data_IF_841666749412
#
_entry.id   IF_841666749412
#
_cell.length_a   1.000
_cell.length_b   1.000
_cell.length_c   1.000
_cell.angle_alpha   90.00
_cell.angle_beta   90.00
_cell.angle_gamma   90.00
#
_symmetry.space_group_name_H-M   'P 1'
#
loop_
_entity.id
_entity.type
_entity.pdbx_description
1 polymer ?
#
# COMPACT_ATOMS: atom_id res chain seq x y z
N UNK A 1 -13.46 -21.54 15.63
CA UNK A 1 -13.37 -21.45 14.15
C UNK A 1 -12.63 -21.25 13.87
N UNK A 2 -12.09 -20.99 12.63
CA UNK A 2 -10.95 -20.26 12.21
C UNK A 2 -11.59 -19.58 11.45
N UNK A 3 -12.12 -18.08 11.48
CA UNK A 3 -12.27 -17.49 10.23
C UNK A 3 -12.06 -18.11 9.17
N UNK A 4 -12.82 -17.95 7.72
CA UNK A 4 -11.84 -18.00 6.68
C UNK A 4 -11.33 -17.16 6.54
N UNK A 5 -10.20 -17.21 5.70
CA UNK A 5 -9.38 -16.05 5.59
C UNK A 5 -9.73 -15.08 4.87
N UNK A 6 -10.05 -13.42 5.50
CA UNK A 6 -10.31 -12.35 4.97
C UNK A 6 -9.36 -11.93 4.22
N UNK A 7 -9.14 -12.26 3.23
CA UNK A 7 -7.30 -11.98 2.67
C UNK A 7 -7.87 -11.07 1.44
N UNK A 8 -7.36 -9.96 1.42
CA UNK A 8 -7.01 -8.93 0.02
C UNK A 8 -6.04 -8.63 -0.24
N UNK A 9 -5.89 -8.03 -2.00
CA UNK A 9 -5.10 -7.24 -2.35
C UNK A 9 -5.61 -5.87 -2.69
N UNK A 10 -4.47 -4.98 -2.34
CA UNK A 10 -4.76 -3.53 -3.05
C UNK A 10 -3.60 -3.66 -4.18
N UNK A 11 -3.72 -3.44 -5.33
CA UNK A 11 -2.79 -2.95 -6.18
C UNK A 11 -2.94 -2.17 -7.62
N UNK A 12 -1.71 -2.17 -8.02
CA UNK A 12 -1.37 -1.22 -9.30
C UNK A 12 -0.81 -2.06 -10.74
N UNK A 13 -0.83 -1.98 -11.60
CA UNK A 13 0.02 -2.46 -12.68
C UNK A 13 0.18 -1.56 -13.59
N UNK A 14 0.87 -1.73 -14.74
CA UNK A 14 1.81 -0.59 -15.22
C UNK A 14 1.39 0.85 -15.54
N UNK A 15 1.53 1.14 -13.89
CA UNK A 15 1.30 2.65 -13.57
C UNK A 15 2.34 3.23 -13.88
N UNK A 16 2.11 4.45 -14.33
CA UNK A 16 2.81 5.90 -13.88
C UNK A 16 2.95 6.64 -12.62
N UNK A 17 4.40 6.60 -12.30
CA UNK A 17 4.82 6.76 -10.88
C UNK A 17 5.69 8.80 -11.06
N UNK A 18 5.29 9.90 -10.87
CA UNK A 18 5.50 10.77 -11.36
C UNK A 18 6.09 11.51 -10.79
N UNK A 19 6.64 11.11 -9.43
CA UNK A 19 7.68 11.72 -8.51
C UNK A 19 7.83 10.34 -7.31
N UNK A 20 8.38 10.98 -6.14
CA UNK A 20 8.34 10.32 -4.90
C UNK A 20 6.65 10.20 -4.58
N UNK A 21 5.90 9.03 -3.97
CA UNK A 21 4.48 9.23 -3.68
C UNK A 21 4.78 7.57 -3.30
N UNK A 22 3.23 8.07 -2.75
CA UNK A 22 2.66 6.81 -2.02
C UNK A 22 1.82 5.50 -3.00
N UNK A 23 2.63 4.47 -2.76
CA UNK A 23 2.34 3.78 -4.26
C UNK A 23 0.94 2.75 -3.86
N UNK A 24 0.91 2.54 -2.32
CA UNK A 24 -0.68 2.07 -1.67
C UNK A 24 -0.68 2.61 -0.67
N UNK A 25 -1.74 3.18 -0.80
CA UNK A 25 -2.57 3.57 0.66
C UNK A 25 -3.65 2.71 1.43
N UNK A 26 -3.79 2.22 2.70
CA UNK A 26 -5.19 1.67 3.10
C UNK A 26 -5.87 2.63 4.41
N UNK A 27 -6.68 3.01 4.32
CA UNK A 27 -7.17 3.49 5.70
C UNK A 27 -8.06 2.40 6.47
N UNK A 28 -7.81 1.77 7.62
CA UNK A 28 -9.11 0.55 8.34
C UNK A 28 -10.41 1.76 8.14
N UNK A 29 -11.27 0.96 8.29
CA UNK A 29 -12.61 1.47 9.41
C UNK A 29 -12.78 1.70 10.74
N UNK A 30 -13.47 2.14 10.83
CA UNK A 30 -14.03 2.34 12.64
C UNK A 30 -14.29 1.27 13.05
N UNK A 31 -14.33 -0.15 12.36
CA UNK A 31 -14.85 -1.08 12.60
C UNK A 31 -14.31 -2.01 12.27
N UNK A 32 -13.26 -2.25 11.35
CA UNK A 32 -11.92 -3.45 10.97
C UNK A 32 -10.97 -3.04 11.01
N UNK A 33 -9.87 -3.72 11.53
CA UNK A 33 -8.60 -3.64 11.53
C UNK A 33 -7.90 -4.26 10.39
N UNK A 34 -6.34 -4.17 10.38
CA UNK A 34 -5.82 -5.02 9.23
C UNK A 34 -4.97 -5.17 9.40
N UNK A 35 -4.35 -6.26 9.16
CA UNK A 35 -3.09 -7.03 9.62
C UNK A 35 -2.21 -6.49 8.10
N UNK A 36 -1.51 -6.57 8.10
CA UNK A 36 -0.13 -6.58 6.88
C UNK A 36 0.93 -8.03 6.38
N UNK A 37 0.48 -8.20 5.38
CA UNK A 37 0.71 -9.96 4.96
C UNK A 37 1.65 -10.12 3.91
N UNK A 38 2.05 -9.14 3.10
CA UNK A 38 3.14 -8.67 1.96
C UNK A 38 2.30 -7.64 1.73
N UNK A 39 4.11 -6.92 1.07
CA UNK A 39 3.92 -5.81 0.20
C UNK A 39 5.01 -5.98 -0.92
N UNK A 40 5.01 -5.38 -1.65
CA UNK A 40 5.55 -5.84 -3.31
C UNK A 40 5.45 -4.59 -4.38
N UNK A 41 6.84 -4.02 -4.88
CA UNK A 41 6.90 -3.29 -5.81
C UNK A 41 8.29 -3.66 -7.03
N UNK A 42 7.61 -3.97 -8.60
CA UNK A 42 8.46 -4.00 -9.70
C UNK A 42 8.22 -3.11 -10.65
N UNK A 43 9.21 -3.07 -11.45
CA UNK A 43 9.51 -2.27 -12.95
C UNK A 43 9.27 -3.39 -13.67
N UNK A 44 8.66 -3.14 -15.18
CA UNK A 44 9.21 -3.77 -16.14
C UNK A 44 9.36 -2.67 -17.39
N UNK A 45 9.46 -1.78 -16.69
CA UNK A 45 10.05 -0.55 -18.03
C UNK A 45 10.80 -0.40 -18.80
N UNK A 46 12.01 -0.90 -18.40
CA UNK A 46 13.66 -0.67 -18.19
C UNK A 46 14.32 -1.93 -18.14
N UNK A 47 15.31 -2.01 -18.48
CA UNK A 47 16.92 -2.88 -18.77
C UNK A 47 17.62 -2.13 -17.78
N UNK A 48 18.30 -0.90 -17.50
CA UNK A 48 18.82 -0.08 -16.28
C UNK A 48 18.85 -0.13 -14.94
N UNK A 49 19.63 -0.64 -14.83
CA UNK A 49 19.92 -0.73 -13.21
C UNK A 49 19.66 0.84 -12.34
N UNK A 50 18.88 1.03 -11.63
CA UNK A 50 18.57 1.99 -10.71
C UNK A 50 18.58 1.74 -8.99
N UNK A 51 19.15 2.24 -8.07
CA UNK A 51 19.09 2.37 -6.94
C UNK A 51 17.64 3.12 -6.68
N UNK A 52 16.56 2.60 -5.76
CA UNK A 52 15.74 3.32 -5.48
C UNK A 52 15.21 3.05 -3.65
N UNK A 53 14.77 3.85 -3.57
CA UNK A 53 14.19 4.23 -1.65
C UNK A 53 12.98 3.58 -1.95
N UNK A 54 12.19 2.78 -1.34
CA UNK A 54 10.83 2.11 -0.76
C UNK A 54 10.93 2.42 0.80
N UNK A 55 9.66 2.92 1.24
CA UNK A 55 9.26 2.70 2.48
C UNK A 55 7.79 2.61 2.79
N UNK A 56 7.55 1.65 4.03
CA UNK A 56 6.39 1.33 4.38
C UNK A 56 6.35 2.38 6.11
N UNK A 57 4.83 3.06 6.07
CA UNK A 57 4.75 4.03 6.43
C UNK A 57 3.52 3.66 6.93
N UNK A 58 3.23 4.19 8.21
CA UNK A 58 1.73 5.02 8.96
C UNK A 58 1.26 6.41 8.99
N UNK A 59 0.30 7.24 8.59
CA UNK A 59 0.05 8.54 8.41
C UNK A 59 -1.44 8.70 9.32
N UNK A 60 -1.40 9.89 10.14
CA UNK A 60 -2.02 10.30 10.99
C UNK A 60 -3.12 11.35 10.34
N UNK A 61 -4.59 11.41 9.90
CA UNK A 61 -5.01 12.38 9.35
C UNK A 61 -4.23 13.02 8.43
N UNK A 62 -5.23 13.88 7.43
CA UNK A 62 -4.93 14.63 6.29
C UNK A 62 -4.38 13.84 5.21
N UNK A 63 -4.87 12.71 4.28
CA UNK A 63 -4.25 11.73 4.37
C UNK A 63 -3.89 12.06 2.55
N UNK A 64 -3.40 11.24 1.80
CA UNK A 64 -3.08 11.24 0.59
C UNK A 64 -4.49 11.26 -0.40
N UNK A 65 -4.41 12.12 -1.63
CA UNK A 65 -5.12 11.97 -3.11
C UNK A 65 -5.14 10.69 -3.73
N UNK A 66 -5.33 9.63 -3.79
CA UNK A 66 -5.62 8.08 -4.35
C UNK A 66 -6.36 8.18 -5.73
N UNK A 67 -5.73 7.40 -6.49
CA UNK A 67 -6.16 6.77 -7.71
C UNK A 67 -7.32 5.51 -6.51
N UNK A 68 -8.38 6.02 -6.59
CA UNK A 68 -9.62 4.52 -6.46
C UNK A 68 -8.95 2.84 -6.60
N UNK A 69 -8.63 2.27 -5.96
CA UNK A 69 -8.57 1.18 -5.88
C UNK A 69 -9.66 0.05 -4.82
N UNK A 70 -10.44 -0.93 -5.52
CA UNK A 70 -11.06 -1.57 -4.68
C UNK A 70 -10.29 -2.83 -4.26
N UNK A 71 -10.29 -3.26 -2.84
CA UNK A 71 -9.14 -4.73 -2.37
C UNK A 71 -9.89 -6.03 -3.31
N UNK A 72 -8.93 -6.78 -3.79
CA UNK A 72 -9.67 -8.09 -4.52
C UNK A 72 -9.69 -9.42 -3.62
N UNK A 73 -10.40 -10.06 -3.41
CA UNK A 73 -10.43 -11.10 -2.73
C UNK A 73 -9.59 -12.38 -3.17
N UNK A 74 -9.37 -12.46 -2.01
CA UNK A 74 -8.17 -14.01 -2.25
C UNK A 74 -8.90 -14.90 -2.24
N UNK A 75 -10.09 -14.88 -1.50
CA UNK A 75 -10.95 -15.99 -1.48
C UNK A 75 -12.67 -15.53 -2.33
N UNK A 76 -13.07 -16.57 -3.23
CA UNK A 76 -14.37 -16.40 -4.42
C UNK A 76 -15.46 -16.17 -3.47
N UNK A 77 -16.10 -14.90 -3.70
CA UNK A 77 -17.37 -14.20 -3.03
C UNK A 77 -17.26 -13.68 -1.64
N UNK A 78 -15.97 -13.60 -1.34
CA UNK A 78 -15.90 -12.54 0.06
C UNK A 78 -15.56 -11.40 -0.58
N UNK A 79 -15.96 -10.47 0.50
CA UNK A 79 -15.77 -8.60 0.01
C UNK A 79 -15.10 -7.98 1.25
N UNK A 80 -14.29 -7.23 0.90
CA UNK A 80 -13.53 -6.65 1.67
C UNK A 80 -15.12 -5.41 2.24
N UNK A 81 -14.71 -4.95 3.82
CA UNK A 81 -15.16 -4.16 4.17
C UNK A 81 -14.49 -2.52 3.68
N UNK A 82 -13.23 -2.71 3.29
CA UNK A 82 -12.62 -1.45 2.84
C UNK A 82 -12.73 -1.11 1.05
N UNK A 83 -13.23 -0.31 0.90
CA UNK A 83 -14.02 0.09 -0.43
C UNK A 83 -12.69 0.91 -1.26
N UNK A 84 -12.81 0.97 -2.64
CA UNK A 84 -11.54 2.26 -3.22
C UNK A 84 -12.63 3.24 -2.65
N UNK A 85 -11.43 4.48 -2.36
CA UNK A 85 -11.62 6.25 -2.52
C UNK A 85 -10.67 6.92 -3.16
N UNK A 86 -10.65 7.99 -3.19
CA UNK A 86 -9.96 9.32 -3.75
C UNK A 86 -9.22 9.86 -2.44
N UNK A 87 -10.12 10.16 -1.99
CA UNK A 87 -9.80 10.85 -0.10
C UNK A 87 -9.74 9.48 0.60
N UNK A 88 -8.18 9.54 1.31
CA UNK A 88 -7.90 8.85 2.20
C UNK A 88 -8.90 8.85 3.21
N UNK A 89 -10.32 8.37 3.62
CA UNK A 89 -11.26 8.51 4.60
C UNK A 89 -11.02 7.49 5.10
N UNK A 90 -12.21 7.04 6.36
CA UNK A 90 -11.72 5.62 7.14
C UNK A 90 -12.27 4.60 5.90
N UNK A 91 -12.02 3.40 6.12
CA UNK A 91 -12.46 2.29 5.20
C UNK A 91 -12.28 2.67 3.79
N UNK A 92 -11.21 2.96 3.15
CA UNK A 92 -11.07 3.53 2.12
C UNK A 92 -9.77 2.99 1.48
N UNK A 93 -9.46 2.45 0.34
CA UNK A 93 -7.89 2.35 -0.05
C UNK A 93 -8.22 3.12 -1.20
N UNK A 94 -6.99 3.02 -1.79
CA UNK A 94 -6.38 3.85 -3.02
C UNK A 94 -4.84 3.33 -3.24
N UNK A 95 -4.56 3.59 -4.75
CA UNK A 95 -2.95 3.24 -5.01
C UNK A 95 -2.64 4.85 -5.88
N UNK A 96 -1.21 5.09 -6.32
CA UNK A 96 -0.49 6.00 -6.80
C UNK A 96 -1.25 7.73 -6.49
N UNK A 97 -0.67 8.09 -5.23
CA UNK A 97 -1.06 9.17 -4.73
C UNK A 97 -0.84 10.06 -5.64
N UNK A 98 -1.83 11.47 -6.21
CA UNK A 98 -1.48 12.45 -7.03
C UNK A 98 -1.01 13.73 -5.92
N UNK A 99 -1.19 13.72 -4.55
CA UNK A 99 -0.66 14.40 -3.49
C UNK A 99 -0.97 13.31 -2.46
N UNK A 100 0.29 14.07 -1.62
CA UNK A 100 0.31 13.01 -0.39
C UNK A 100 -0.26 13.51 1.17
N UNK A 101 -0.62 14.25 1.27
CA UNK A 101 -1.30 15.02 1.99
C UNK A 101 -0.39 15.81 3.16
N UNK A 102 -0.95 16.71 4.03
CA UNK A 102 -0.12 17.48 5.06
C UNK A 102 -0.34 16.37 6.59
N UNK A 103 -0.41 15.65 6.03
CA UNK A 103 -0.66 14.38 7.74
C UNK A 103 1.21 13.91 8.18
N UNK A 104 1.68 13.82 9.32
CA UNK A 104 2.69 13.36 9.37
C UNK A 104 2.98 11.95 9.06
N UNK A 105 3.78 11.56 8.31
CA UNK A 105 4.20 10.23 8.09
C UNK A 105 5.38 9.98 8.61
N UNK A 106 5.21 8.70 9.36
CA UNK A 106 6.20 7.83 10.37
C UNK A 106 6.39 6.37 9.34
N UNK A 107 7.75 6.66 9.13
CA UNK A 107 8.53 5.32 7.94
C UNK A 107 8.60 4.59 8.87
N UNK A 108 8.43 2.91 8.92
CA UNK A 108 8.59 2.08 9.98
C UNK A 108 9.73 1.28 8.98
N UNK A 109 9.54 1.14 7.96
CA UNK A 109 10.29 0.09 7.37
C UNK A 109 11.19 0.73 5.93
N UNK A 110 12.25 1.78 6.57
CA UNK A 110 12.99 2.15 5.10
C UNK A 110 13.67 0.99 4.88
N UNK A 111 13.63 0.80 3.12
CA UNK A 111 14.92 -0.14 2.71
C UNK A 111 15.06 0.18 1.12
N UNK A 112 16.15 -0.22 0.25
CA UNK A 112 16.51 0.39 -1.01
C UNK A 112 16.64 -0.97 -1.89
N UNK A 113 15.71 -0.99 -3.11
CA UNK A 113 15.44 -1.67 -4.08
C UNK A 113 16.31 -1.49 -4.99
N UNK A 114 16.34 -2.43 -6.10
CA UNK A 114 16.62 -2.38 -7.24
C UNK A 114 15.68 -2.07 -8.55
N UNK A 115 15.17 -1.64 -9.37
CA UNK A 115 14.29 -1.11 -10.48
C UNK A 115 13.86 -2.70 -11.02
N UNK A 116 15.39 -3.36 -11.31
CA UNK A 116 15.43 -4.41 -11.97
C UNK A 116 14.84 -5.80 -10.95
N UNK A 117 15.13 -5.61 -9.88
CA UNK A 117 14.78 -6.78 -8.77
C UNK A 117 13.64 -6.76 -7.81
N UNK A 118 12.86 -5.66 -8.08
CA UNK A 118 11.99 -5.10 -7.02
C UNK A 118 11.88 -5.56 -5.62
N UNK A 119 11.10 -4.90 -4.85
CA UNK A 119 11.03 -5.04 -3.67
C UNK A 119 9.93 -5.93 -3.09
N UNK A 120 10.43 -6.91 -2.10
CA UNK A 120 9.43 -7.70 -1.72
C UNK A 120 9.43 -7.84 0.21
N UNK A 121 8.61 -7.78 0.69
CA UNK A 121 8.24 -7.18 2.21
C UNK A 121 7.22 -8.79 2.49
N UNK A 122 7.99 -9.65 3.27
CA UNK A 122 6.67 -10.60 3.81
C UNK A 122 7.36 -10.70 5.24
N UNK A 123 6.48 -9.94 6.75
CA UNK A 123 6.67 -10.37 7.84
C UNK A 123 6.66 -11.67 8.56
N UNK A 124 7.79 -12.05 8.98
CA UNK A 124 7.00 -13.20 10.05
C UNK A 124 6.08 -12.68 10.86
N UNK A 125 5.51 -13.78 11.27
CA UNK A 125 3.85 -13.80 12.24
C UNK A 125 4.08 -12.40 13.41
N UNK A 126 5.59 -12.71 13.68
CA UNK A 126 5.75 -11.55 15.16
C UNK A 126 5.72 -10.29 14.49
N UNK A 127 6.15 -9.81 13.29
CA UNK A 127 6.85 -8.99 12.97
C UNK A 127 5.49 -8.00 11.74
N UNK A 128 4.39 -8.69 12.21
CA UNK A 128 3.24 -8.07 11.56
C UNK A 128 2.28 -7.04 11.51
N UNK A 129 2.76 -6.09 11.41
CA UNK A 129 2.14 -4.61 10.90
C UNK A 129 0.44 -4.61 11.29
N UNK A 130 0.40 -4.49 12.34
CA UNK A 130 -1.72 -4.40 13.08
C UNK A 130 -2.07 -3.09 12.53
N UNK A 131 -2.45 -2.70 11.96
CA UNK A 131 -3.39 -1.43 12.05
C UNK A 131 -4.23 -1.33 12.82
N UNK A 132 -5.11 -0.91 13.63
CA UNK A 132 -6.12 -1.33 14.48
C UNK A 132 -7.39 -0.32 14.04
N UNK A 133 -8.80 -0.52 14.20
CA UNK A 133 -9.51 -0.64 13.48
C UNK A 133 -9.75 1.31 13.87
N UNK A 134 -9.44 2.36 13.54
CA UNK A 134 -9.56 3.67 13.43
C UNK A 134 -9.65 4.89 12.29
N UNK A 135 -10.85 5.89 12.81
CA UNK A 135 -11.19 6.84 11.20
C UNK A 135 -10.15 7.58 11.02
N UNK A 136 -8.39 7.54 11.93
CA UNK A 136 -7.57 8.70 11.57
C UNK A 136 -6.19 7.75 11.69
N UNK A 137 -6.14 6.92 11.04
CA UNK A 137 -4.79 6.08 10.78
C UNK A 137 -4.94 5.08 9.58
N UNK A 138 -3.68 5.58 8.89
CA UNK A 138 -3.73 4.84 8.18
C UNK A 138 -2.28 3.79 7.33
N UNK A 139 -2.25 3.08 7.09
CA UNK A 139 -1.28 2.01 6.21
C UNK A 139 -0.32 2.39 4.76
N UNK A 140 0.55 2.39 4.86
CA UNK A 140 1.21 2.82 3.09
C UNK A 140 2.53 2.40 2.59
N UNK A 141 2.24 2.11 1.32
CA UNK A 141 4.19 1.76 0.54
C UNK A 141 3.85 3.05 -0.23
N UNK A 142 5.10 3.55 0.07
CA UNK A 142 5.74 4.61 -0.76
C UNK A 142 6.88 4.52 -1.07
N UNK A 143 6.79 5.17 -2.52
CA UNK A 143 8.47 5.75 -2.97
C UNK A 143 8.72 6.76 -2.52
N UNK A 144 9.99 6.59 -1.87
CA UNK A 144 10.23 8.15 -1.14
C UNK A 144 11.35 8.54 -2.22
N UNK A 145 12.26 8.29 -3.15
CA UNK A 145 12.98 9.21 -3.76
C UNK A 145 11.97 8.73 -5.77
N UNK A 146 12.46 9.75 -6.48
CA UNK A 146 11.63 9.51 -7.86
C UNK A 146 12.26 8.85 -8.74
N UNK A 147 11.67 7.53 -9.56
CA UNK A 147 12.25 6.96 -10.47
C UNK A 147 13.09 7.57 -11.47
N UNK A 148 13.61 7.34 -12.14
CA UNK A 148 13.94 7.83 -13.24
C UNK A 148 13.20 7.29 -14.35
N UNK A 149 12.88 6.23 -14.97
CA UNK A 149 12.09 5.55 -15.32
C UNK A 149 10.34 5.43 -14.98
N UNK A 150 9.38 6.68 -15.32
CA UNK A 150 8.33 6.69 -14.51
C UNK A 150 7.38 5.79 -14.81
N UNK A 151 7.33 4.67 -16.06
CA UNK A 151 6.56 3.82 -16.71
C UNK A 151 6.86 2.46 -15.93
N UNK A 152 5.82 1.47 -16.09
CA UNK A 152 5.74 0.39 -16.05
C UNK A 152 5.81 -0.60 -14.64
N UNK A 153 5.27 0.31 -13.51
CA UNK A 153 5.26 -0.13 -12.09
C UNK A 153 4.04 -0.40 -11.68
N UNK A 154 4.68 -1.65 -11.19
CA UNK A 154 3.55 -2.93 -10.40
C UNK A 154 3.73 -2.68 -8.86
N UNK A 155 2.78 -2.80 -8.59
CA UNK A 155 2.99 -2.28 -6.35
C UNK A 155 1.67 -2.99 -5.90
N UNK A 156 1.70 -3.33 -5.10
CA UNK A 156 0.60 -3.63 -4.19
C UNK A 156 0.94 -4.06 -2.21
N UNK A 157 -0.28 -4.37 -1.92
CA UNK A 157 -0.13 -4.29 -0.51
C UNK A 157 -1.40 -5.51 -0.19
N UNK A 158 -1.10 -6.89 0.06
CA UNK A 158 -1.52 -7.80 0.61
C UNK A 158 -1.84 -7.85 1.80
N UNK A 159 -3.34 -7.59 2.76
CA UNK A 159 -3.34 -7.09 4.00
C UNK A 159 -4.60 -8.60 3.98
N UNK A 160 -4.93 -8.77 5.53
CA UNK A 160 -5.86 -9.67 6.41
C UNK A 160 -7.14 -8.39 7.13
N UNK A 161 -8.25 -8.75 7.00
CA UNK A 161 -9.34 -7.86 8.03
C UNK A 161 -9.29 -8.74 9.14
N UNK A 162 -9.19 -7.89 10.64
CA UNK A 162 -9.22 -8.74 11.37
C UNK A 162 -10.24 -7.59 12.26
#
# INVERSE_FOLDING_TARGET
>A
MSSASRTFTVSGENVTIAGGATLVFINPDTDVGIEVLRCWASQSGTDTSEQLRVGLHTQVSTFPTLTTKVPVPHLLGETSKIIGGTAGAAGTSGINASAEGGGAKIIILPDNMNNLNGFLYIPTPEERMIVRAAASSGFGMQMIDTPTVLTGWSFGITFREI
#
